data_IF_560982970977
#
_entry.id   IF_560982970977
#
_cell.length_a   1.000
_cell.length_b   1.000
_cell.length_c   1.000
_cell.angle_alpha   90.00
_cell.angle_beta   90.00
_cell.angle_gamma   90.00
#
_symmetry.space_group_name_H-M   'P 1'
#
loop_
_entity.id
_entity.type
_entity.pdbx_description
1 polymer ?
#
# COMPACT_ATOMS: atom_id res chain seq x y z
N UNK A 1 8.10 -19.22 -8.54
CA UNK A 1 9.44 -18.70 -8.77
C UNK A 1 10.29 -18.34 -8.01
N UNK A 2 11.44 -17.89 -8.06
CA UNK A 2 12.12 -17.54 -6.69
C UNK A 2 13.11 -16.26 -7.20
N UNK A 3 13.04 -15.31 -6.15
CA UNK A 3 13.72 -13.85 -6.86
C UNK A 3 14.35 -13.86 -5.81
N UNK A 4 16.22 -13.72 -5.80
CA UNK A 4 16.73 -12.96 -4.99
C UNK A 4 17.49 -11.35 -5.47
N UNK A 5 16.88 -10.40 -4.74
CA UNK A 5 17.49 -9.25 -5.20
C UNK A 5 18.17 -8.60 -3.89
N UNK A 6 19.53 -7.91 -4.26
CA UNK A 6 20.05 -7.19 -3.28
C UNK A 6 20.23 -5.88 -3.32
N UNK A 7 20.18 -5.15 -2.66
CA UNK A 7 20.08 -3.23 -2.96
C UNK A 7 21.14 -2.86 -2.33
N UNK A 8 21.80 -1.90 -3.11
CA UNK A 8 23.08 -1.15 -2.68
C UNK A 8 23.61 -0.83 -1.48
N UNK A 9 22.72 -1.11 -0.22
CA UNK A 9 22.58 -1.04 0.70
C UNK A 9 23.49 -2.48 1.45
N UNK A 10 23.21 -3.60 0.63
CA UNK A 10 23.87 -4.87 1.15
C UNK A 10 22.28 -5.71 1.58
N UNK A 11 21.39 -5.05 1.65
CA UNK A 11 19.99 -5.81 2.11
C UNK A 11 19.31 -6.69 0.70
N UNK A 12 19.12 -7.84 1.38
CA UNK A 12 18.42 -9.10 0.46
C UNK A 12 17.32 -8.90 0.85
N UNK A 13 16.63 -9.26 -0.58
CA UNK A 13 14.63 -9.65 -0.28
C UNK A 13 14.89 -11.25 -1.30
N UNK A 14 14.21 -12.28 -0.52
CA UNK A 14 13.97 -13.17 -1.41
C UNK A 14 12.35 -13.52 -1.27
N UNK A 15 12.06 -13.83 -2.83
CA UNK A 15 10.78 -14.30 -2.83
C UNK A 15 10.34 -15.51 -3.04
N UNK A 16 9.58 -16.48 -2.61
CA UNK A 16 9.13 -17.67 -2.93
C UNK A 16 8.02 -18.02 -2.23
N UNK A 17 7.51 -19.40 -2.34
CA UNK A 17 6.19 -20.17 -1.44
C UNK A 17 6.41 -20.99 -0.74
N UNK A 18 6.32 -20.43 0.37
CA UNK A 18 6.63 -21.04 2.07
C UNK A 18 5.78 -22.82 1.80
N UNK A 19 6.16 -23.24 2.62
CA UNK A 19 5.33 -24.61 2.93
C UNK A 19 3.84 -24.67 3.33
N UNK A 20 3.53 -23.67 2.97
CA UNK A 20 1.86 -23.59 3.03
C UNK A 20 1.35 -23.41 2.05
N UNK A 21 2.38 -23.01 0.62
CA UNK A 21 2.20 -22.82 -0.60
C UNK A 21 1.29 -20.92 -0.97
N UNK A 22 1.88 -20.36 0.04
CA UNK A 22 1.68 -18.86 0.65
C UNK A 22 3.05 -18.39 -0.48
N UNK A 23 2.81 -17.00 -0.65
CA UNK A 23 3.73 -16.43 -1.62
C UNK A 23 4.29 -15.60 -0.30
N UNK A 24 5.76 -15.30 0.05
CA UNK A 24 6.36 -14.65 0.93
C UNK A 24 7.22 -14.14 0.35
N UNK A 25 7.85 -12.58 1.08
CA UNK A 25 8.79 -12.17 0.68
C UNK A 25 9.78 -11.74 2.37
N UNK A 26 11.10 -12.54 2.09
CA UNK A 26 11.57 -12.96 3.09
C UNK A 26 12.87 -11.35 3.07
N UNK A 27 12.81 -10.27 4.15
CA UNK A 27 13.68 -9.39 4.43
C UNK A 27 14.56 -9.24 5.69
N UNK A 28 15.70 -9.21 5.74
CA UNK A 28 16.47 -9.06 6.87
C UNK A 28 16.64 -10.68 7.87
N UNK A 29 16.13 -11.49 7.23
CA UNK A 29 15.57 -12.79 7.85
C UNK A 29 13.82 -12.45 8.24
N UNK A 30 13.64 -11.90 8.48
CA UNK A 30 11.88 -11.60 8.69
C UNK A 30 10.92 -11.95 7.22
N UNK A 31 9.94 -12.90 7.80
CA UNK A 31 9.15 -13.44 6.47
C UNK A 31 8.04 -12.73 6.69
N UNK A 32 7.24 -11.90 5.48
CA UNK A 32 5.89 -11.33 5.18
C UNK A 32 5.55 -12.41 4.06
N UNK A 33 4.01 -12.46 4.44
CA UNK A 33 3.10 -13.23 3.42
C UNK A 33 2.50 -12.01 2.20
N UNK A 34 2.74 -11.98 1.28
CA UNK A 34 2.53 -11.44 0.54
C UNK A 34 1.41 -11.66 -0.13
N UNK A 35 -0.18 -10.29 0.43
CA UNK A 35 -1.51 -10.20 -0.51
C UNK A 35 -1.39 -9.80 -1.59
N UNK A 36 -1.70 -10.40 -2.56
CA UNK A 36 -1.80 -9.79 -3.99
C UNK A 36 -3.10 -8.97 -2.78
N UNK A 37 -3.47 -7.44 -3.54
CA UNK A 37 -4.19 -6.74 -3.43
C UNK A 37 -5.39 -7.26 -4.67
N UNK A 38 -6.05 -7.50 -3.62
CA UNK A 38 -7.48 -8.14 -4.54
C UNK A 38 -8.14 -7.35 -5.35
N UNK A 39 -7.61 -7.92 -7.06
CA UNK A 39 -8.22 -7.18 -7.58
C UNK A 39 -9.48 -7.84 -8.05
N UNK A 40 -9.71 -8.57 -7.28
CA UNK A 40 -11.38 -9.09 -6.90
C UNK A 40 -12.66 -8.54 -8.15
N UNK A 41 -12.47 -9.52 -8.80
CA UNK A 41 -13.83 -9.21 -9.75
C UNK A 41 -14.86 -10.02 -8.70
N UNK A 42 -14.89 -10.37 -7.65
CA UNK A 42 -15.56 -11.07 -6.42
C UNK A 42 -15.43 -9.94 -5.29
N UNK A 43 -15.23 -8.56 -5.25
CA UNK A 43 -15.68 -7.73 -4.66
C UNK A 43 -17.59 -7.16 -4.18
N UNK A 44 -18.26 -7.93 -3.61
CA UNK A 44 -19.59 -7.37 -3.68
C UNK A 44 -19.41 -5.91 -2.78
N UNK A 45 -18.17 -5.36 -2.30
CA UNK A 45 -18.37 -4.60 -1.35
C UNK A 45 -16.99 -3.51 -2.53
N UNK A 46 -16.50 -3.68 -3.51
CA UNK A 46 -16.45 -2.98 -4.52
C UNK A 46 -17.06 -1.93 -5.46
N UNK A 47 -16.54 -0.32 -5.27
CA UNK A 47 -17.64 0.66 -6.16
C UNK A 47 -17.71 0.09 -7.59
N UNK A 48 -19.09 -0.16 -7.54
CA UNK A 48 -19.06 0.24 -9.31
C UNK A 48 -18.14 1.06 -10.34
N UNK A 49 -18.21 1.05 -11.72
CA UNK A 49 -17.42 2.21 -12.23
C UNK A 49 -18.43 3.19 -12.26
N UNK A 50 -19.87 3.18 -12.08
CA UNK A 50 -20.68 3.91 -12.23
C UNK A 50 -20.58 5.23 -10.34
N UNK A 51 -20.52 4.07 -9.47
CA UNK A 51 -20.31 4.81 -8.52
C UNK A 51 -18.54 5.82 -8.18
N UNK A 52 -17.40 4.85 -8.74
CA UNK A 52 -16.53 5.24 -8.71
C UNK A 52 -16.56 7.14 -10.32
N UNK A 53 -17.57 7.00 -10.80
CA UNK A 53 -17.72 8.21 -11.77
C UNK A 53 -18.23 9.11 -10.92
N UNK A 54 -19.75 8.99 -10.00
CA UNK A 54 -20.28 9.85 -8.78
C UNK A 54 -19.28 10.50 -8.17
N UNK A 55 -18.04 9.87 -7.58
CA UNK A 55 -17.06 10.54 -6.68
C UNK A 55 -16.56 11.28 -7.39
N UNK A 56 -15.52 10.60 -8.81
CA UNK A 56 -15.30 11.96 -9.35
C UNK A 56 -15.84 12.94 -9.91
N UNK A 57 -17.19 13.07 -9.79
CA UNK A 57 -18.24 14.07 -10.46
C UNK A 57 -18.09 15.34 -8.96
N UNK A 58 -17.97 14.69 -7.68
CA UNK A 58 -17.76 16.00 -6.41
C UNK A 58 -16.43 16.76 -6.85
N UNK A 59 -16.51 17.81 -6.39
CA UNK A 59 -15.05 18.90 -6.60
C UNK A 59 -14.05 18.77 -5.87
N UNK A 60 -15.38 18.23 -4.64
CA UNK A 60 -14.42 18.00 -3.21
C UNK A 60 -13.79 16.95 -3.32
N UNK A 61 -14.13 15.91 -3.40
CA UNK A 61 -13.68 14.68 -3.78
C UNK A 61 -12.59 14.26 -4.64
N UNK A 62 -12.83 14.94 -5.83
CA UNK A 62 -12.07 14.61 -6.68
C UNK A 62 -10.41 15.55 -6.62
N UNK A 63 -10.60 16.66 -5.93
CA UNK A 63 -9.49 17.01 -5.16
C UNK A 63 -8.64 17.03 -4.16
N UNK A 64 -9.80 16.15 -3.30
CA UNK A 64 -9.06 15.32 -2.56
C UNK A 64 -7.92 14.02 -3.00
N UNK A 65 -9.18 13.04 -4.16
CA UNK A 65 -7.89 12.03 -4.31
C UNK A 65 -6.96 12.43 -5.10
N UNK A 66 -6.93 13.64 -5.60
CA UNK A 66 -5.70 14.22 -6.69
C UNK A 66 -4.34 14.39 -5.76
N UNK A 67 -4.67 14.94 -4.49
CA UNK A 67 -4.31 15.45 -3.24
C UNK A 67 -3.32 13.98 -2.97
N UNK A 68 -4.01 13.30 -2.73
CA UNK A 68 -3.89 12.18 -2.29
C UNK A 68 -2.65 11.12 -3.22
N UNK A 69 -2.96 11.36 -4.12
CA UNK A 69 -2.32 10.66 -5.36
C UNK A 69 -1.17 11.33 -5.19
N UNK A 70 -0.72 12.75 -5.71
CA UNK A 70 0.33 13.62 -5.17
C UNK A 70 0.86 12.97 -4.03
N UNK A 71 0.71 12.97 -3.16
CA UNK A 71 1.34 12.66 -2.14
C UNK A 71 1.84 11.26 -1.94
N UNK A 72 1.40 10.20 -2.36
CA UNK A 72 1.67 8.61 -2.43
C UNK A 72 2.85 8.93 -3.33
N UNK A 73 2.69 9.70 -4.99
CA UNK A 73 4.05 9.39 -5.59
C UNK A 73 5.11 10.11 -4.89
N UNK A 74 5.31 11.21 -3.83
CA UNK A 74 5.54 11.62 -3.10
C UNK A 74 6.58 11.15 -2.47
N UNK A 75 5.81 10.49 -1.65
CA UNK A 75 6.12 9.51 -0.41
C UNK A 75 5.82 9.95 1.13
N UNK A 76 5.39 11.42 0.57
CA UNK A 76 4.11 12.14 2.02
C UNK A 76 3.19 11.38 2.46
N UNK A 77 3.62 10.34 2.83
CA UNK A 77 2.49 9.11 3.66
C UNK A 77 2.89 9.27 4.96
N UNK A 78 1.67 9.77 5.84
CA UNK A 78 2.27 9.88 7.10
C UNK A 78 1.58 8.63 8.05
N UNK A 79 2.10 7.59 8.24
CA UNK A 79 1.92 6.50 9.10
C UNK A 79 0.53 7.17 10.18
N UNK A 80 -0.07 6.33 10.69
CA UNK A 80 -1.42 6.52 11.52
C UNK A 80 -0.56 6.84 13.01
N UNK A 81 0.62 6.40 13.38
CA UNK A 81 1.58 6.68 14.42
C UNK A 81 2.36 7.66 14.73
N UNK A 82 2.81 7.45 13.35
CA UNK A 82 3.70 9.09 13.01
C UNK A 82 2.44 10.60 13.21
N UNK A 83 1.24 10.37 12.53
CA UNK A 83 0.12 11.42 12.90
C UNK A 83 0.10 11.24 14.69
N UNK A 84 -0.09 10.21 15.28
CA UNK A 84 -0.58 10.62 16.77
C UNK A 84 0.79 11.13 17.09
N UNK A 85 1.77 10.99 17.14
CA UNK A 85 3.19 11.60 17.39
C UNK A 85 2.99 13.13 17.08
N UNK A 86 2.72 13.47 15.75
CA UNK A 86 2.70 14.84 15.39
C UNK A 86 2.36 15.70 16.31
N UNK A 87 0.53 15.39 16.39
CA UNK A 87 -0.63 15.71 17.00
C UNK A 87 -0.10 15.74 18.70
N UNK A 88 0.37 14.32 19.05
CA UNK A 88 1.06 14.96 20.68
C UNK A 88 2.08 15.89 20.97
N UNK A 89 2.99 16.13 19.45
CA UNK A 89 3.71 17.32 19.49
C UNK A 89 3.09 18.62 19.53
N UNK A 90 2.48 18.87 18.73
CA UNK A 90 1.45 20.30 18.71
C UNK A 90 2.45 20.58 17.10
N UNK A 91 2.55 19.75 16.20
CA UNK A 91 2.83 19.44 14.93
C UNK A 91 1.99 19.56 13.82
N UNK A 92 0.73 19.92 14.49
CA UNK A 92 -0.33 19.62 13.48
C UNK A 92 -1.48 20.65 13.92
#
# INVERSE_FOLDING_TARGET
>A
MYLELKDKSGKVYRSFMNDRQKPVIVINDTEYEVFELIQSQDNSDALSAAQIAELDTDPEIAEMIKQSKRDIMHGSIISSKQMIEMIRNGEL
#
